data_IF_894531342393
#
_entry.id   IF_894531342393
#
_cell.length_a   1.000
_cell.length_b   1.000
_cell.length_c   1.000
_cell.angle_alpha   90.00
_cell.angle_beta   90.00
_cell.angle_gamma   90.00
#
_symmetry.space_group_name_H-M   'P 1'
#
loop_
_entity.id
_entity.type
_entity.pdbx_description
1 polymer ?
#
# COMPACT_ATOMS: atom_id res chain seq x y z
N UNK A 1 -3.28 11.92 8.27
CA UNK A 1 -1.95 11.79 9.11
C UNK A 1 -1.22 12.73 7.75
N UNK A 2 -1.27 11.78 6.65
CA UNK A 2 -0.47 12.54 5.35
C UNK A 2 -0.86 13.64 5.13
N UNK A 3 -2.22 13.84 5.05
CA UNK A 3 -2.18 15.55 4.86
C UNK A 3 -2.31 16.39 5.81
N UNK A 4 -1.65 16.13 6.66
CA UNK A 4 -1.39 16.99 8.17
C UNK A 4 0.04 17.14 8.22
N UNK A 5 0.68 16.37 7.17
CA UNK A 5 1.88 17.03 7.52
C UNK A 5 3.10 15.80 8.92
N UNK A 6 1.83 15.06 9.01
CA UNK A 6 2.75 14.31 10.35
C UNK A 6 3.44 12.79 10.03
N UNK A 7 2.84 12.10 9.02
CA UNK A 7 3.53 10.89 8.42
C UNK A 7 3.36 10.57 7.04
N UNK A 8 4.55 9.95 6.47
CA UNK A 8 4.48 9.15 5.16
C UNK A 8 3.89 8.23 5.13
N UNK A 9 4.05 7.60 5.81
CA UNK A 9 3.33 5.66 5.64
C UNK A 9 2.83 5.30 6.99
N UNK A 10 2.03 4.24 6.79
CA UNK A 10 1.45 3.66 8.08
C UNK A 10 1.37 1.99 7.55
N UNK A 11 1.34 1.22 8.46
CA UNK A 11 0.90 -0.21 8.49
C UNK A 11 0.50 -0.44 10.04
N UNK A 12 -0.34 -1.90 9.92
CA UNK A 12 -0.94 -2.02 10.91
C UNK A 12 -1.44 -3.93 10.26
N UNK A 13 -1.12 -5.11 11.93
CA UNK A 13 -1.02 -5.91 11.70
C UNK A 13 -0.75 -6.74 12.92
N UNK A 14 -0.69 -8.18 12.78
CA UNK A 14 -0.46 -8.79 13.79
C UNK A 14 1.47 -8.78 13.85
N UNK A 15 1.72 -8.80 14.69
CA UNK A 15 2.95 -8.49 14.81
C UNK A 15 3.96 -9.58 15.78
N UNK A 16 4.96 -9.35 16.46
CA UNK A 16 5.93 -10.40 16.82
C UNK A 16 4.26 -11.29 17.87
N UNK A 17 5.26 -12.72 17.77
CA UNK A 17 4.67 -14.04 18.24
C UNK A 17 5.60 -14.35 19.69
N UNK A 18 5.22 -14.34 20.80
CA UNK A 18 5.42 -14.84 21.93
C UNK A 18 4.96 -16.31 22.23
N UNK A 19 5.46 -17.73 21.78
CA UNK A 19 4.75 -18.75 22.11
C UNK A 19 3.27 -18.80 21.82
N UNK A 20 1.98 -18.39 22.46
CA UNK A 20 0.91 -18.51 22.42
C UNK A 20 0.55 -16.86 22.35
N UNK A 21 1.11 -15.81 22.76
CA UNK A 21 0.94 -14.41 22.63
C UNK A 21 1.20 -13.44 21.54
N UNK A 22 0.65 -12.78 20.42
CA UNK A 22 0.83 -11.84 19.50
C UNK A 22 0.50 -10.74 19.89
N UNK A 23 1.81 -9.98 19.25
CA UNK A 23 1.11 -7.95 19.48
C UNK A 23 0.10 -8.05 18.46
N UNK A 24 -0.33 -6.77 17.90
CA UNK A 24 -0.86 -5.71 17.41
C UNK A 24 0.26 -4.41 17.14
N UNK A 25 0.57 -4.31 16.19
CA UNK A 25 1.28 -3.50 15.85
C UNK A 25 0.97 -2.17 14.83
N UNK A 26 0.65 -0.89 15.00
CA UNK A 26 0.51 -0.08 14.00
C UNK A 26 1.99 0.59 14.09
N UNK A 27 2.83 0.78 13.09
CA UNK A 27 3.72 1.54 12.61
C UNK A 27 3.58 2.72 11.46
N UNK A 28 3.96 3.82 12.13
CA UNK A 28 4.04 5.00 11.56
C UNK A 28 5.44 5.77 11.02
N UNK A 29 5.67 6.38 9.68
CA UNK A 29 7.01 6.76 9.26
C UNK A 29 6.69 8.49 9.43
N UNK A 30 6.73 9.15 11.14
CA UNK A 30 7.15 10.07 11.20
C UNK A 30 7.57 10.95 10.12
N UNK A 31 7.09 12.60 10.20
CA UNK A 31 7.80 13.33 9.45
C UNK A 31 8.70 14.23 10.58
N UNK A 32 9.54 15.06 10.21
CA UNK A 32 9.80 15.92 11.23
C UNK A 32 8.70 16.63 12.06
N UNK A 33 7.87 17.11 11.37
CA UNK A 33 6.83 17.53 12.36
C UNK A 33 5.76 16.23 13.11
N UNK A 34 5.92 15.31 12.67
CA UNK A 34 5.68 14.07 13.36
C UNK A 34 5.81 13.78 14.87
N UNK A 35 7.48 13.76 13.84
CA UNK A 35 8.06 13.89 15.36
C UNK A 35 8.32 14.61 16.30
N UNK A 36 8.34 16.04 16.13
CA UNK A 36 8.24 16.87 16.89
C UNK A 36 6.72 16.92 17.91
N UNK A 37 5.90 16.30 17.41
CA UNK A 37 4.37 15.87 17.70
C UNK A 37 3.84 14.90 18.53
N UNK A 38 4.46 13.62 18.97
CA UNK A 38 3.70 12.30 18.64
C UNK A 38 2.80 12.06 19.78
N UNK A 39 2.28 12.65 20.70
CA UNK A 39 0.87 12.62 21.27
C UNK A 39 -0.01 12.99 20.18
N UNK A 40 0.14 14.42 19.50
CA UNK A 40 -1.11 14.45 18.58
C UNK A 40 -1.61 13.47 17.17
N UNK A 41 -0.06 12.66 17.25
CA UNK A 41 -0.24 11.40 15.74
C UNK A 41 -1.01 10.41 16.90
N UNK A 42 -0.53 9.82 17.95
CA UNK A 42 -1.21 9.13 18.87
C UNK A 42 -2.29 8.83 19.22
N UNK A 43 -2.67 10.71 19.35
CA UNK A 43 -3.97 11.32 19.68
C UNK A 43 -5.05 10.21 18.30
N UNK A 44 -4.59 10.86 17.04
CA UNK A 44 -5.52 9.69 15.95
C UNK A 44 -5.52 9.05 15.60
N UNK A 45 -4.48 8.19 16.00
CA UNK A 45 -4.22 6.67 16.17
C UNK A 45 -5.31 6.13 17.32
N UNK A 46 -5.58 6.48 18.45
CA UNK A 46 -6.51 6.45 18.84
C UNK A 46 -8.14 7.32 18.78
N UNK A 47 -8.44 7.64 18.05
CA UNK A 47 -9.39 8.21 17.40
C UNK A 47 -9.97 7.47 16.05
N UNK A 48 -8.76 7.04 15.44
CA UNK A 48 -9.33 6.13 14.57
C UNK A 48 -9.65 5.05 15.22
N UNK A 49 -9.18 4.17 16.20
CA UNK A 49 -9.95 2.79 17.31
C UNK A 49 -10.80 3.10 17.10
N UNK A 50 -11.63 4.38 17.93
CA UNK A 50 -12.43 4.55 18.50
C UNK A 50 -13.54 4.50 17.01
N UNK A 51 -13.25 4.97 16.27
CA UNK A 51 -14.40 4.89 15.31
C UNK A 51 -14.44 3.36 14.40
N UNK A 52 -13.19 2.52 14.55
CA UNK A 52 -12.86 1.11 14.12
C UNK A 52 -14.25 0.33 15.62
N UNK A 53 -13.84 0.92 16.93
CA UNK A 53 -14.99 0.11 17.58
C UNK A 53 -17.06 0.63 17.70
N UNK A 54 -17.26 1.72 16.71
CA UNK A 54 -18.39 2.25 16.46
C UNK A 54 -18.67 1.22 15.17
N UNK A 55 -18.03 0.56 14.74
CA UNK A 55 -18.36 0.20 13.35
C UNK A 55 -19.19 -0.76 13.09
N UNK A 56 -20.76 -0.46 12.24
CA UNK A 56 -21.97 -1.14 12.47
C UNK A 56 -21.45 -1.80 10.62
N UNK A 57 -20.68 -1.92 9.81
CA UNK A 57 -20.87 -2.44 8.41
C UNK A 57 -19.73 -3.13 8.71
N UNK A 58 -19.33 -4.12 9.32
CA UNK A 58 -17.96 -4.61 9.57
C UNK A 58 -18.19 -6.08 8.77
N UNK A 59 -19.33 -6.82 8.73
CA UNK A 59 -20.17 -7.68 7.98
C UNK A 59 -19.47 -7.90 6.50
N UNK A 60 -19.42 -6.40 5.51
CA UNK A 60 -19.12 -5.95 4.31
C UNK A 60 -17.88 -6.58 3.91
N UNK A 61 -17.09 -5.44 5.03
CA UNK A 61 -15.56 -5.31 4.86
C UNK A 61 -15.27 -6.84 5.21
N UNK A 62 -15.86 -7.56 6.09
CA UNK A 62 -15.15 -8.71 5.87
C UNK A 62 -15.34 -9.86 4.40
N UNK A 63 -16.71 -9.82 3.69
CA UNK A 63 -16.97 -10.48 3.03
C UNK A 63 -16.17 -9.91 1.44
N UNK A 64 -15.51 -8.61 1.51
CA UNK A 64 -14.96 -7.78 0.67
C UNK A 64 -13.43 -8.42 0.51
N UNK A 65 -12.65 -8.76 1.83
CA UNK A 65 -11.56 -8.90 2.42
C UNK A 65 -11.51 -11.13 2.09
N UNK A 66 -12.62 -11.74 2.41
CA UNK A 66 -12.86 -12.76 1.87
C UNK A 66 -12.91 -13.11 0.29
N UNK A 67 -13.41 -12.45 -0.33
CA UNK A 67 -13.60 -12.37 -1.55
C UNK A 67 -12.52 -12.01 -2.44
N UNK A 68 -11.90 -11.18 -1.71
CA UNK A 68 -10.23 -10.53 -2.66
C UNK A 68 -9.69 -12.21 -2.41
N UNK A 69 -9.43 -12.72 -1.39
CA UNK A 69 -8.71 -13.48 -0.75
C UNK A 69 -8.71 -14.88 -1.05
N UNK A 70 -10.50 -15.31 -1.43
CA UNK A 70 -10.72 -16.62 -2.58
C UNK A 70 -9.82 -16.18 -3.78
N UNK A 71 -10.59 -15.26 -4.70
CA UNK A 71 -10.07 -14.86 -5.59
C UNK A 71 -8.54 -15.07 -6.24
N UNK A 72 -7.45 -14.87 -5.08
CA UNK A 72 -6.27 -14.78 -4.76
C UNK A 72 -5.71 -15.76 -5.04
N UNK A 73 -6.23 -16.71 -4.25
CA UNK A 73 -6.20 -18.81 -3.84
C UNK A 73 -6.67 -18.86 -5.41
N UNK A 74 -7.85 -18.52 -5.75
CA UNK A 74 -8.51 -19.27 -7.34
C UNK A 74 -7.43 -19.00 -8.28
N UNK A 75 -7.02 -17.96 -8.53
CA UNK A 75 -6.46 -17.33 -10.08
C UNK A 75 -4.84 -17.64 -9.40
N UNK A 76 -4.05 -18.59 -8.54
CA UNK A 76 -2.84 -18.28 -7.56
C UNK A 76 -1.66 -18.32 -8.88
N UNK A 77 -1.23 -17.57 -9.45
CA UNK A 77 0.08 -18.04 -10.61
C UNK A 77 0.59 -19.28 -9.78
N UNK A 78 1.73 -19.86 -10.37
CA UNK A 78 2.88 -20.78 -10.14
C UNK A 78 4.08 -20.03 -9.98
N UNK A 79 4.84 -20.66 -8.40
CA UNK A 79 5.84 -19.60 -8.15
C UNK A 79 6.79 -20.89 -8.45
N UNK A 80 8.34 -19.93 -8.20
CA UNK A 80 9.25 -20.68 -8.14
C UNK A 80 9.42 -22.35 -6.96
N UNK A 81 9.50 -23.21 -7.62
CA UNK A 81 9.63 -24.30 -6.89
C UNK A 81 10.03 -24.32 -5.25
N UNK A 82 11.40 -23.88 -5.23
CA UNK A 82 12.21 -23.41 -3.66
C UNK A 82 11.73 -22.76 -2.74
N UNK A 83 10.82 -21.57 -3.38
CA UNK A 83 9.78 -20.71 -2.94
C UNK A 83 8.84 -21.41 -2.38
N UNK A 84 8.15 -22.71 -2.99
CA UNK A 84 7.29 -23.06 -2.39
C UNK A 84 7.15 -23.91 -1.88
N UNK A 85 8.33 -24.83 -1.88
CA UNK A 85 8.49 -26.23 -0.85
C UNK A 85 9.17 -25.10 0.54
N UNK A 86 9.76 -24.87 0.82
CA UNK A 86 10.35 -23.52 1.94
C UNK A 86 8.76 -22.68 2.74
N UNK A 87 7.94 -22.25 1.88
CA UNK A 87 7.22 -22.16 2.22
C UNK A 87 6.12 -22.94 2.82
N UNK A 88 5.84 -23.80 2.18
CA UNK A 88 5.14 -25.22 2.64
C UNK A 88 5.27 -26.23 3.78
N UNK A 89 6.62 -26.26 3.82
CA UNK A 89 7.25 -27.05 4.90
C UNK A 89 7.11 -25.82 6.10
N UNK A 90 7.60 -24.95 6.55
CA UNK A 90 7.28 -24.10 7.62
C UNK A 90 5.85 -23.82 7.83
N UNK A 91 4.65 -24.36 7.19
CA UNK A 91 3.49 -24.27 7.44
C UNK A 91 2.93 -25.70 7.85
N UNK A 92 3.05 -26.97 7.27
CA UNK A 92 2.85 -27.90 7.88
C UNK A 92 3.60 -28.57 9.18
N UNK A 93 4.67 -27.45 10.02
CA UNK A 93 4.75 -27.29 11.26
C UNK A 93 3.88 -27.17 12.35
N UNK A 94 2.58 -26.39 11.83
CA UNK A 94 1.24 -25.43 12.22
C UNK A 94 0.27 -25.80 12.25
N UNK A 95 0.11 -26.16 10.44
CA UNK A 95 -1.62 -26.42 10.05
C UNK A 95 -2.09 -27.71 9.84
N UNK A 96 -2.68 -27.97 9.72
CA UNK A 96 -3.17 -28.94 8.91
C UNK A 96 -2.51 -29.76 7.57
N UNK A 97 -2.24 -30.59 7.20
CA UNK A 97 -2.50 -30.72 5.79
C UNK A 97 -3.23 -30.35 5.29
N UNK A 98 -4.52 -30.49 4.90
CA UNK A 98 -5.28 -30.24 4.58
C UNK A 98 -5.92 -28.82 3.70
N UNK A 99 -5.29 -27.50 4.65
CA UNK A 99 -5.03 -26.49 4.50
C UNK A 99 -4.09 -25.57 4.32
N UNK A 100 -3.03 -26.67 4.43
CA UNK A 100 -2.07 -25.58 4.02
C UNK A 100 -1.72 -24.76 2.94
N UNK A 101 -2.36 -25.17 1.67
CA UNK A 101 -2.39 -23.93 0.47
C UNK A 101 -3.21 -23.18 0.71
N UNK A 102 -4.20 -23.17 1.28
CA UNK A 102 -5.51 -22.25 1.22
C UNK A 102 -5.54 -21.49 2.60
N UNK A 103 -4.60 -21.76 3.55
CA UNK A 103 -4.56 -20.48 4.71
C UNK A 103 -4.89 -19.13 4.65
N UNK A 104 -4.28 -18.40 3.30
CA UNK A 104 -4.40 -17.24 3.62
C UNK A 104 -5.81 -17.11 2.67
N UNK A 105 -7.03 -17.25 2.02
CA UNK A 105 -7.93 -17.93 1.82
C UNK A 105 -9.26 -18.11 2.51
N UNK A 106 -8.45 -19.30 3.85
CA UNK A 106 -9.76 -19.54 4.51
C UNK A 106 -10.25 -18.77 5.44
N UNK A 107 -12.02 -18.62 5.02
CA UNK A 107 -12.30 -17.64 6.08
C UNK A 107 -13.79 -18.05 6.39
N UNK A 108 -13.68 -18.21 7.75
CA UNK A 108 -14.51 -19.12 8.43
C UNK A 108 -16.23 -19.16 8.93
N UNK A 109 -16.17 -17.40 8.42
CA UNK A 109 -17.24 -16.31 8.89
C UNK A 109 -16.96 -15.28 9.57
N UNK A 110 -17.85 -14.62 9.46
CA UNK A 110 -17.79 -13.26 10.22
C UNK A 110 -18.47 -13.28 11.80
N UNK A 111 -17.09 -12.75 12.71
CA UNK A 111 -17.56 -13.15 13.94
C UNK A 111 -17.78 -11.77 15.27
N UNK A 112 -18.54 -10.52 14.70
CA UNK A 112 -18.50 -9.13 15.65
C UNK A 112 -17.89 -9.08 16.80
N UNK A 113 -18.30 -10.61 17.92
CA UNK A 113 -18.00 -10.85 19.33
C UNK A 113 -16.54 -10.75 19.19
N UNK A 114 -15.82 -11.65 18.61
CA UNK A 114 -14.54 -11.73 18.79
C UNK A 114 -13.52 -10.82 18.43
N UNK A 115 -14.07 -9.71 16.96
CA UNK A 115 -13.37 -8.62 16.71
C UNK A 115 -13.44 -7.61 17.50
N UNK A 116 -14.89 -7.74 18.43
CA UNK A 116 -14.91 -6.52 19.53
C UNK A 116 -13.87 -6.59 20.81
N UNK A 117 -13.65 -8.15 20.95
CA UNK A 117 -13.31 -8.76 21.96
C UNK A 117 -11.90 -7.89 22.05
N UNK A 118 -10.79 -7.89 20.58
CA UNK A 118 -9.56 -7.91 20.32
C UNK A 118 -9.52 -6.35 20.14
N UNK A 119 -10.50 -5.54 20.04
CA UNK A 119 -11.07 -4.01 19.25
C UNK A 119 -10.64 -3.36 20.90
N UNK A 120 -11.60 -3.98 22.01
CA UNK A 120 -11.25 -3.50 23.45
C UNK A 120 -9.98 -3.59 24.35
N UNK A 121 -9.12 -4.20 23.48
CA UNK A 121 -7.76 -3.76 24.13
C UNK A 121 -7.18 -3.25 23.56
N UNK A 122 -7.12 -2.93 22.39
CA UNK A 122 -6.72 -1.75 21.46
C UNK A 122 -6.97 -0.16 22.42
N UNK A 123 -6.40 -0.05 23.19
CA UNK A 123 -6.25 1.32 24.32
C UNK A 123 -5.17 1.94 24.90
N UNK A 124 -4.65 3.23 25.16
CA UNK A 124 -3.84 3.44 25.59
C UNK A 124 -3.30 3.41 27.00
N UNK A 125 -4.22 1.99 27.70
CA UNK A 125 -3.60 1.79 28.62
C UNK A 125 -2.51 0.23 28.83
N UNK A 126 -2.64 -0.39 26.94
CA UNK A 126 -2.43 -1.33 27.01
C UNK A 126 -1.62 -1.03 25.80
N UNK A 127 -0.97 -0.32 25.77
CA UNK A 127 -0.17 0.65 24.56
C UNK A 127 1.49 0.71 25.09
N UNK A 128 2.20 0.18 24.37
CA UNK A 128 3.51 0.12 24.29
C UNK A 128 4.19 0.51 22.92
N UNK A 129 4.25 2.09 23.12
CA UNK A 129 4.77 3.03 22.47
C UNK A 129 6.39 3.04 22.23
N UNK A 130 7.08 2.54 21.26
CA UNK A 130 8.79 3.34 20.52
C UNK A 130 8.75 4.10 19.74
N UNK A 131 9.43 5.39 19.97
CA UNK A 131 9.58 6.27 18.75
C UNK A 131 10.73 5.81 18.79
N UNK A 132 11.30 5.55 17.49
CA UNK A 132 13.07 5.72 17.30
C UNK A 132 13.11 6.83 16.23
N UNK A 133 14.47 7.56 16.42
CA UNK A 133 14.98 8.62 15.53
C UNK A 133 16.61 8.33 15.62
N UNK A 134 17.45 8.71 14.52
CA UNK A 134 18.42 8.44 14.51
C UNK A 134 19.66 9.42 15.51
N UNK A 135 18.45 10.52 15.52
CA UNK A 135 19.46 11.74 16.87
C UNK A 135 19.44 11.84 17.75
N UNK A 136 18.82 10.35 18.30
CA UNK A 136 18.41 9.86 19.76
C UNK A 136 19.48 10.09 20.44
N UNK A 137 20.13 10.38 21.35
CA UNK A 137 21.06 10.11 22.51
C UNK A 137 20.49 10.19 24.07
N UNK A 138 21.32 8.92 24.10
CA UNK A 138 21.21 8.60 26.11
C UNK A 138 22.35 7.83 26.29
N UNK A 139 22.38 8.04 27.94
CA UNK A 139 23.09 7.35 29.22
C UNK A 139 22.84 5.91 28.65
N UNK A 140 22.03 5.44 28.87
CA UNK A 140 21.24 4.07 28.36
C UNK A 140 21.22 3.60 27.41
N UNK A 141 22.05 1.84 26.98
CA UNK A 141 22.29 1.30 25.86
C UNK A 141 21.89 0.17 25.76
N UNK A 142 21.12 -0.71 24.56
CA UNK A 142 20.96 -2.03 24.85
C UNK A 142 22.42 -3.00 25.00
N UNK A 143 22.69 -3.87 25.61
CA UNK A 143 23.14 -4.81 26.34
C UNK A 143 24.06 -5.07 24.81
N UNK A 144 23.63 -5.57 23.89
CA UNK A 144 24.30 -6.09 22.85
C UNK A 144 24.74 -5.53 21.71
N UNK A 145 24.03 -3.99 21.39
CA UNK A 145 24.13 -3.63 19.78
C UNK A 145 24.11 -1.81 20.20
N UNK A 146 24.62 -1.92 21.41
CA UNK A 146 24.78 -0.24 22.04
C UNK A 146 23.92 0.86 22.06
N UNK A 147 22.79 0.04 21.04
CA UNK A 147 21.42 1.30 20.57
C UNK A 147 21.46 2.21 22.36
N UNK A 148 21.54 3.43 22.15
CA UNK A 148 20.76 4.31 22.94
C UNK A 148 19.22 4.36 22.60
N UNK A 149 18.98 4.19 24.61
CA UNK A 149 17.12 4.23 24.51
C UNK A 149 17.17 4.58 25.86
N UNK A 150 15.64 5.29 26.02
CA UNK A 150 15.33 5.54 26.92
C UNK A 150 14.07 5.16 27.58
N UNK A 151 13.03 4.34 29.11
CA UNK A 151 11.71 4.09 28.97
C UNK A 151 11.48 5.14 29.85
N UNK A 152 9.90 5.69 29.61
CA UNK A 152 9.20 6.87 30.17
C UNK A 152 8.04 6.30 30.60
N UNK A 153 7.39 6.26 31.46
CA UNK A 153 5.84 6.03 31.33
C UNK A 153 4.92 7.24 31.06
N UNK A 154 4.39 6.43 30.17
CA UNK A 154 3.36 7.02 29.70
C UNK A 154 1.85 7.62 30.50
N UNK A 155 1.53 8.51 30.23
CA UNK A 155 -0.12 9.48 30.43
C UNK A 155 -0.83 8.71 29.67
N UNK A 156 -1.98 7.59 30.02
CA UNK A 156 -2.72 7.38 29.03
C UNK A 156 -3.22 8.40 28.38
N UNK A 157 -3.97 9.62 29.33
CA UNK A 157 -4.91 10.62 28.80
C UNK A 157 -3.90 11.24 27.92
N UNK A 158 -3.13 11.68 27.77
CA UNK A 158 -2.37 12.38 26.78
C UNK A 158 -2.11 12.09 25.32
N UNK A 159 -2.34 10.53 25.04
CA UNK A 159 -2.85 9.77 23.95
C UNK A 159 -3.93 9.58 23.21
N UNK A 160 -5.11 10.10 24.24
CA UNK A 160 -6.79 10.28 23.86
C UNK A 160 -7.12 11.79 23.42
N UNK A 161 -6.37 12.64 23.52
CA UNK A 161 -6.43 14.28 23.76
C UNK A 161 -6.60 14.79 22.38
N UNK A 162 -7.34 15.05 21.15
CA UNK A 162 -7.35 15.53 19.95
C UNK A 162 -7.47 16.60 20.51
N UNK A 163 -5.82 17.64 19.72
CA UNK A 163 -5.92 18.90 20.12
C UNK A 163 -6.26 19.61 18.86
N UNK A 164 -6.83 20.75 19.42
CA UNK A 164 -7.79 21.94 18.68
C UNK A 164 -7.37 21.84 17.13
N UNK A 165 -6.55 21.72 16.98
CA UNK A 165 -5.78 21.76 15.23
C UNK A 165 -6.35 21.03 14.88
N UNK A 166 -6.05 19.66 15.40
CA UNK A 166 -6.67 18.67 14.52
C UNK A 166 -7.79 17.91 14.42
N UNK A 167 -8.67 19.26 15.49
CA UNK A 167 -10.01 18.47 15.63
C UNK A 167 -10.88 17.99 14.02
N UNK A 168 -10.59 18.92 13.09
CA UNK A 168 -11.19 18.85 11.51
C UNK A 168 -10.85 17.52 10.84
N UNK A 169 -9.19 17.64 11.61
CA UNK A 169 -8.34 16.34 10.67
C UNK A 169 -9.20 14.81 11.15
N UNK A 170 -9.79 14.62 12.73
CA UNK A 170 -10.20 13.55 13.53
C UNK A 170 -11.51 13.77 12.94
N UNK A 171 -12.89 14.78 12.78
CA UNK A 171 -13.64 15.25 12.04
C UNK A 171 -14.41 14.19 11.05
N UNK A 172 -13.20 14.52 9.80
CA UNK A 172 -13.04 13.99 8.67
C UNK A 172 -12.61 12.43 8.32
N UNK A 173 -12.02 11.81 9.46
CA UNK A 173 -11.65 10.63 9.38
C UNK A 173 -13.33 9.74 8.96
N UNK A 174 -12.64 8.70 8.46
CA UNK A 174 -13.86 7.62 7.69
C UNK A 174 -13.19 6.20 7.74
N UNK A 175 -14.39 5.27 8.21
CA UNK A 175 -13.88 3.76 7.80
C UNK A 175 -13.71 4.08 6.12
N UNK A 176 -12.92 2.66 5.60
CA UNK A 176 -12.74 2.87 4.34
C UNK A 176 -14.17 2.72 3.22
N UNK A 177 -14.40 3.27 2.50
CA UNK A 177 -15.73 2.50 1.50
C UNK A 177 -15.80 1.56 0.77
N UNK A 178 -17.05 1.13 0.21
CA UNK A 178 -16.66 -0.44 -0.17
C UNK A 178 -15.85 -0.09 -1.21
N UNK A 179 -14.94 -1.01 -1.64
CA UNK A 179 -14.22 -1.35 -2.93
C UNK A 179 -14.45 -1.81 -4.31
N UNK A 180 -14.10 -0.50 -5.00
CA UNK A 180 -14.98 -0.57 -6.57
C UNK A 180 -14.23 -1.27 -7.58
N UNK A 181 -12.91 -1.71 -7.36
CA UNK A 181 -12.44 -2.45 -7.98
C UNK A 181 -12.20 -4.03 -7.67
N UNK A 182 -12.73 -4.49 -6.93
CA UNK A 182 -13.14 -6.02 -6.11
C UNK A 182 -13.75 -6.62 -7.87
N UNK A 183 -13.78 -7.31 -8.64
CA UNK A 183 -13.88 -7.86 -9.76
C UNK A 183 -14.91 -9.35 -8.63
N UNK A 184 -16.12 -9.31 -10.41
CA UNK A 184 -17.34 -10.40 -9.38
C UNK A 184 -17.02 -11.18 -11.44
N UNK A 185 -16.52 -10.15 -12.04
CA UNK A 185 -16.33 -11.31 -13.32
C UNK A 185 -14.96 -11.84 -14.05
N UNK A 186 -14.80 -13.01 -14.19
CA UNK A 186 -13.95 -13.51 -14.08
C UNK A 186 -13.87 -14.42 -15.34
N UNK A 187 -14.67 -14.85 -16.55
CA UNK A 187 -15.09 -15.22 -17.63
C UNK A 187 -13.83 -14.98 -18.44
N UNK A 188 -13.06 -16.14 -19.43
CA UNK A 188 -12.04 -16.05 -19.90
C UNK A 188 -12.70 -15.56 -21.56
N UNK A 189 -11.58 -14.99 -22.25
CA UNK A 189 -12.03 -14.52 -23.70
C UNK A 189 -11.30 -15.93 -24.39
N UNK A 190 -11.85 -16.49 -24.95
CA UNK A 190 -11.35 -17.64 -26.14
C UNK A 190 -10.89 -17.38 -27.44
N UNK A 191 -11.15 -15.94 -27.63
CA UNK A 191 -10.84 -15.79 -29.10
C UNK A 191 -9.09 -15.71 -29.51
N UNK A 192 -8.98 -16.61 -30.30
CA UNK A 192 -7.62 -16.52 -30.50
C UNK A 192 -7.27 -15.53 -32.00
N UNK A 193 -7.41 -14.48 -31.06
CA UNK A 193 -6.66 -12.65 -32.11
C UNK A 193 -5.42 -13.02 -31.48
N UNK A 194 -4.70 -13.09 -32.82
CA UNK A 194 -3.01 -13.69 -32.84
C UNK A 194 -2.50 -12.24 -32.14
N UNK A 195 -1.10 -12.36 -31.99
CA UNK A 195 -0.59 -10.94 -32.06
C UNK A 195 -0.67 -10.00 -33.50
N UNK A 196 -1.05 -8.93 -32.92
CA UNK A 196 -1.62 -7.74 -33.97
C UNK A 196 -0.45 -6.37 -33.81
N UNK A 197 -0.39 -6.06 -34.52
CA UNK A 197 0.76 -4.96 -34.33
C UNK A 197 0.25 -3.67 -35.56
N UNK A 198 -0.23 -2.79 -35.12
CA UNK A 198 -1.12 -2.07 -35.88
C UNK A 198 -0.88 -0.31 -35.42
N UNK A 199 -1.01 0.60 -36.25
CA UNK A 199 -0.62 1.72 -35.65
C UNK A 199 -2.54 2.48 -36.27
N UNK A 200 -3.19 3.14 -34.96
CA UNK A 200 -4.56 3.50 -35.22
C UNK A 200 -4.46 4.14 -36.22
N UNK A 201 -5.41 4.95 -36.25
CA UNK A 201 -5.95 6.25 -37.65
C UNK A 201 -5.41 7.81 -36.18
N UNK A 202 -5.79 7.51 -35.05
CA UNK A 202 -5.16 8.68 -33.92
C UNK A 202 -3.46 8.56 -34.26
N UNK A 203 -3.03 7.55 -34.32
CA UNK A 203 -1.86 7.43 -34.42
C UNK A 203 -1.07 6.87 -32.66
N UNK A 204 -1.68 5.97 -32.54
CA UNK A 204 -1.30 5.11 -31.28
C UNK A 204 -1.06 3.73 -32.07
N UNK A 205 0.32 3.91 -31.88
CA UNK A 205 0.76 2.24 -32.40
C UNK A 205 0.61 1.26 -31.00
N UNK A 206 -0.44 0.31 -31.28
CA UNK A 206 -1.08 -1.06 -30.32
C UNK A 206 0.12 -2.07 -30.98
N UNK A 207 0.22 -2.94 -30.08
CA UNK A 207 1.02 -4.50 -29.59
C UNK A 207 0.29 -4.66 -28.95
N UNK A 208 -1.14 -6.17 -29.29
CA UNK A 208 -1.64 -7.01 -28.89
C UNK A 208 -1.51 -8.18 -29.20
N UNK A 209 -1.44 -9.46 -27.75
CA UNK A 209 -1.32 -10.66 -28.06
C UNK A 209 -2.22 -11.05 -26.80
N UNK A 210 -3.22 -12.08 -27.01
CA UNK A 210 -4.42 -13.09 -26.53
C UNK A 210 -3.76 -14.11 -25.93
N UNK A 211 -2.62 -14.38 -24.94
CA UNK A 211 -2.14 -15.43 -24.39
C UNK A 211 -3.09 -15.96 -23.49
N UNK A 212 -3.48 -17.13 -24.26
CA UNK A 212 -4.77 -17.99 -23.63
C UNK A 212 -3.90 -19.46 -22.57
N UNK A 213 -2.41 -19.40 -22.70
CA UNK A 213 -1.75 -20.65 -21.96
C UNK A 213 -2.24 -20.54 -20.22
N UNK A 214 -2.04 -19.72 -19.62
CA UNK A 214 -2.27 -19.99 -18.16
C UNK A 214 -3.81 -19.69 -17.84
N UNK A 215 -4.70 -19.56 -18.38
CA UNK A 215 -6.02 -19.66 -18.15
C UNK A 215 -6.58 -19.12 -17.21
N UNK A 216 -6.03 -17.53 -16.67
CA UNK A 216 -6.15 -17.29 -15.84
C UNK A 216 -6.72 -15.54 -16.37
N UNK A 217 -7.88 -14.85 -15.49
CA UNK A 217 -8.61 -13.94 -15.81
C UNK A 217 -7.75 -12.39 -15.80
N UNK A 218 -6.57 -12.60 -16.29
CA UNK A 218 -5.40 -11.28 -15.87
C UNK A 218 -4.92 -11.00 -17.41
N UNK A 219 -4.78 -9.69 -17.20
CA UNK A 219 -4.02 -8.88 -18.14
C UNK A 219 -3.07 -7.80 -17.70
N UNK A 220 -1.83 -7.54 -18.74
CA UNK A 220 -0.87 -7.03 -18.48
C UNK A 220 -0.81 -5.75 -19.67
N UNK A 221 -0.91 -4.14 -19.70
CA UNK A 221 -0.91 -3.76 -20.36
C UNK A 221 -0.01 -2.26 -19.91
N UNK A 222 0.55 -1.77 -21.16
CA UNK A 222 1.62 -1.14 -20.78
C UNK A 222 0.97 0.28 -21.70
N UNK A 223 1.40 1.18 -21.33
CA UNK A 223 1.33 2.56 -21.81
C UNK A 223 2.08 3.62 -21.74
N UNK A 224 3.05 3.89 -23.06
CA UNK A 224 3.94 4.73 -23.34
C UNK A 224 3.12 5.74 -24.03
N UNK A 225 3.53 6.95 -22.74
CA UNK A 225 3.16 8.61 -23.04
C UNK A 225 4.89 9.08 -23.91
N UNK A 226 4.62 9.01 -24.97
CA UNK A 226 6.38 9.84 -25.51
C UNK A 226 6.08 10.86 -26.28
N UNK A 227 6.87 11.90 -25.83
CA UNK A 227 7.03 13.51 -26.49
C UNK A 227 7.56 12.87 -27.93
N UNK A 228 7.17 14.15 -28.88
CA UNK A 228 7.76 14.10 -30.52
C UNK A 228 9.52 14.75 -30.24
N UNK A 229 9.12 15.08 -29.76
CA UNK A 229 10.83 15.95 -29.31
C UNK A 229 12.02 15.31 -28.68
N UNK A 230 12.71 15.73 -29.12
CA UNK A 230 14.31 15.13 -28.14
C UNK A 230 14.23 15.97 -27.24
N UNK A 231 14.84 14.92 -25.87
CA UNK A 231 14.41 15.55 -24.42
C UNK A 231 15.75 15.59 -24.07
N UNK A 232 16.55 17.02 -23.65
CA UNK A 232 17.29 17.31 -22.80
C UNK A 232 17.54 16.23 -21.78
N UNK A 233 18.86 16.23 -20.63
CA UNK A 233 18.28 15.95 -19.64
C UNK A 233 17.83 16.60 -18.70
N UNK A 234 17.74 17.61 -19.19
CA UNK A 234 16.97 18.56 -17.67
C UNK A 234 15.38 18.16 -18.29
N UNK A 235 14.88 17.89 -19.65
CA UNK A 235 13.75 17.15 -19.92
C UNK A 235 13.40 16.32 -19.30
N UNK A 236 14.20 14.97 -19.23
CA UNK A 236 14.31 13.78 -18.48
C UNK A 236 14.16 13.86 -17.58
N UNK A 237 15.30 14.48 -16.52
CA UNK A 237 14.80 15.09 -15.24
C UNK A 237 13.34 15.55 -14.83
N UNK A 238 12.63 16.26 -15.64
CA UNK A 238 11.27 16.83 -15.36
C UNK A 238 10.15 16.04 -15.67
N UNK A 239 10.36 14.88 -16.95
CA UNK A 239 9.66 13.57 -16.36
C UNK A 239 9.65 12.76 -15.88
N UNK A 240 11.01 12.50 -15.22
CA UNK A 240 11.23 11.50 -13.58
C UNK A 240 10.24 12.63 -12.80
N UNK A 241 10.89 13.55 -12.73
CA UNK A 241 9.47 14.36 -11.49
C UNK A 241 8.41 14.46 -11.86
N UNK A 242 7.83 14.85 -12.80
CA UNK A 242 6.57 14.59 -13.23
C UNK A 242 5.97 12.69 -13.22
N UNK A 243 6.35 12.22 -13.43
CA UNK A 243 5.79 10.60 -13.09
C UNK A 243 6.01 10.55 -11.88
N UNK A 244 6.74 10.73 -10.98
CA UNK A 244 7.10 10.65 -9.19
C UNK A 244 5.78 11.26 -8.92
N UNK A 245 5.74 12.55 -9.24
CA UNK A 245 4.44 13.67 -8.50
C UNK A 245 3.19 12.89 -9.19
N UNK A 246 3.12 12.42 -10.20
CA UNK A 246 1.84 11.83 -10.74
C UNK A 246 1.47 10.44 -9.65
N UNK A 247 2.20 9.86 -9.90
CA UNK A 247 2.62 8.05 -9.01
C UNK A 247 1.84 8.46 -7.66
N UNK A 248 2.60 9.53 -7.24
CA UNK A 248 2.32 10.09 -5.26
C UNK A 248 1.20 10.50 -5.35
N UNK A 249 0.06 11.41 -6.18
CA UNK A 249 -1.27 12.15 -6.02
C UNK A 249 -2.08 10.87 -5.98
N UNK A 250 -2.00 9.51 -7.24
CA UNK A 250 -2.38 8.23 -7.38
C UNK A 250 -2.69 7.39 -6.24
N UNK A 251 -1.66 7.65 -5.41
CA UNK A 251 -1.29 6.48 -4.65
C UNK A 251 -2.35 6.00 -3.78
N UNK A 252 -3.16 7.40 -3.05
CA UNK A 252 -4.75 6.35 -2.39
C UNK A 252 -5.34 6.16 -3.32
N UNK A 253 -6.27 6.47 -4.70
CA UNK A 253 -6.59 6.30 -5.69
C UNK A 253 -6.38 4.15 -5.83
N UNK A 254 -4.81 4.04 -6.11
CA UNK A 254 -4.48 2.91 -6.82
C UNK A 254 -4.31 2.14 -5.45
N UNK A 255 -4.70 2.57 -4.12
CA UNK A 255 -4.77 1.66 -2.76
C UNK A 255 -5.80 0.61 -2.79
N UNK A 256 -6.77 1.08 -3.57
CA UNK A 256 -8.06 0.12 -3.73
C UNK A 256 -7.92 -1.00 -4.78
N UNK A 257 -7.27 -0.64 -5.89
CA UNK A 257 -7.52 -1.04 -6.86
C UNK A 257 -6.25 -2.62 -6.55
N UNK A 258 -4.99 -2.07 -5.60
CA UNK A 258 -4.06 -2.92 -5.09
C UNK A 258 -4.29 -3.82 -4.31
N UNK A 259 -5.55 -3.91 -3.70
CA UNK A 259 -5.85 -4.08 -2.81
C UNK A 259 -7.00 -5.63 -3.60
N UNK A 260 -7.54 -5.28 -4.44
CA UNK A 260 -8.70 -6.18 -5.56
C UNK A 260 -8.10 -6.31 -6.28
N UNK A 261 -6.48 -7.10 -6.42
CA UNK A 261 -5.62 -7.12 -7.01
C UNK A 261 -5.16 -6.83 -8.66
N UNK A 262 -5.51 -5.47 -8.40
CA UNK A 262 -5.01 -4.70 -9.51
C UNK A 262 -3.80 -4.17 -9.63
N UNK A 263 -3.02 -3.65 -9.97
CA UNK A 263 -1.63 -3.30 -9.71
C UNK A 263 -1.71 -1.64 -10.99
N UNK A 264 -1.28 -0.72 -10.47
CA UNK A 264 -0.72 -0.09 -12.04
C UNK A 264 0.35 0.85 -10.99
N UNK A 265 1.49 1.52 -12.26
CA UNK A 265 2.42 2.23 -11.35
C UNK A 265 2.67 2.98 -12.50
N UNK A 266 3.07 4.46 -11.97
CA UNK A 266 3.41 5.60 -13.19
C UNK A 266 5.02 5.70 -13.10
N UNK A 267 6.04 5.48 -14.40
CA UNK A 267 7.34 5.10 -14.25
C UNK A 267 8.12 6.26 -15.46
N UNK A 268 8.96 6.77 -15.38
CA UNK A 268 9.49 7.41 -16.10
C UNK A 268 10.70 6.33 -17.29
N UNK A 269 10.47 6.29 -18.22
CA UNK A 269 11.45 5.52 -18.87
C UNK A 269 12.22 6.43 -19.61
N UNK A 270 13.24 6.06 -20.50
CA UNK A 270 14.41 6.76 -21.37
C UNK A 270 13.67 8.08 -21.79
N UNK A 271 12.95 7.78 -22.45
CA UNK A 271 12.12 8.36 -23.77
C UNK A 271 10.41 8.99 -23.42
N UNK A 272 9.37 8.40 -22.27
CA UNK A 272 8.33 8.03 -21.97
C UNK A 272 8.01 8.13 -20.75
N UNK A 273 6.74 8.96 -20.11
CA UNK A 273 6.44 8.20 -19.04
C UNK A 273 5.58 6.98 -19.54
N UNK A 274 5.46 6.03 -18.80
CA UNK A 274 5.15 4.50 -18.85
C UNK A 274 3.91 4.40 -17.74
N UNK A 275 2.46 4.27 -18.05
CA UNK A 275 1.50 3.69 -17.02
C UNK A 275 1.57 1.98 -17.25
N UNK A 276 1.89 1.31 -16.35
CA UNK A 276 1.88 -0.02 -15.91
C UNK A 276 0.78 -0.48 -15.25
N UNK A 277 -0.11 -1.50 -15.82
CA UNK A 277 -1.36 -1.90 -15.09
C UNK A 277 -1.26 -3.44 -15.30
N UNK A 278 -1.37 -4.46 -14.28
CA UNK A 278 -1.39 -5.60 -14.16
C UNK A 278 -2.51 -6.66 -13.16
N UNK A 279 -3.26 -6.85 -13.59
CA UNK A 279 -4.44 -8.12 -12.66
C UNK A 279 -5.91 -8.26 -13.18
N UNK A 280 -6.52 -8.44 -12.84
CA UNK A 280 -7.86 -8.67 -12.91
C UNK A 280 -8.75 -7.65 -14.23
N UNK A 281 -8.80 -8.45 -15.21
CA UNK A 281 -8.91 -7.67 -16.45
C UNK A 281 -10.35 -6.64 -16.43
N UNK A 282 -11.13 -7.35 -15.64
CA UNK A 282 -12.94 -6.63 -15.63
C UNK A 282 -12.57 -4.95 -15.89
N UNK A 283 -11.45 -4.94 -14.10
CA UNK A 283 -11.76 -3.39 -13.85
C UNK A 283 -10.86 -2.72 -14.24
N UNK A 284 -9.74 -2.87 -15.12
CA UNK A 284 -8.84 -2.31 -15.63
C UNK A 284 -9.24 -1.42 -16.67
N UNK A 285 -10.15 -0.96 -17.05
CA UNK A 285 -10.66 0.30 -18.05
C UNK A 285 -11.30 1.27 -17.05
N UNK A 286 -11.63 0.71 -16.03
CA UNK A 286 -12.19 1.88 -14.79
C UNK A 286 -11.36 2.57 -14.39
N UNK A 287 -10.18 1.38 -13.87
CA UNK A 287 -8.49 2.20 -13.20
C UNK A 287 -8.18 2.91 -14.04
N UNK A 288 -7.50 2.95 -15.56
CA UNK A 288 -6.97 3.48 -16.22
C UNK A 288 -7.90 4.78 -16.62
N UNK A 289 -9.19 4.69 -16.61
CA UNK A 289 -9.85 6.00 -17.14
C UNK A 289 -9.47 6.74 -16.04
N UNK A 290 -9.73 6.05 -14.70
CA UNK A 290 -9.05 7.14 -13.04
C UNK A 290 -7.63 8.05 -13.53
N UNK A 291 -6.88 7.41 -13.84
CA UNK A 291 -5.71 7.89 -13.80
C UNK A 291 -5.45 8.81 -15.18
N UNK A 292 -5.98 8.58 -16.55
CA UNK A 292 -6.06 9.34 -17.91
C UNK A 292 -7.02 10.80 -17.27
N UNK A 293 -7.91 10.62 -16.33
CA UNK A 293 -8.49 11.81 -15.60
C UNK A 293 -7.80 12.70 -15.20
N UNK A 294 -7.18 12.10 -13.58
CA UNK A 294 -6.13 12.62 -13.31
C UNK A 294 -4.69 13.25 -14.18
N UNK A 295 -4.39 12.58 -14.96
CA UNK A 295 -3.30 13.29 -15.49
C UNK A 295 -3.73 14.56 -16.66
N UNK A 296 -5.19 14.77 -16.98
CA UNK A 296 -5.56 16.09 -17.07
C UNK A 296 -6.19 16.98 -16.86
N UNK A 297 -6.12 16.73 -15.26
CA UNK A 297 -6.69 17.88 -14.09
C UNK A 297 -5.76 17.60 -13.00
N UNK A 298 -3.94 17.71 -13.43
CA UNK A 298 -3.22 17.14 -12.82
C UNK A 298 -2.64 18.75 -12.05
N UNK A 299 -2.60 18.99 -11.13
CA UNK A 299 -2.40 20.11 -10.01
C UNK A 299 -1.10 19.89 -8.98
N UNK A 300 -0.03 20.51 -9.46
CA UNK A 300 1.20 20.69 -8.66
C UNK A 300 1.48 21.62 -7.67
N UNK A 301 1.04 20.90 -6.35
CA UNK A 301 1.60 22.05 -5.21
C UNK A 301 3.29 21.77 -4.80
N UNK A 302 3.39 23.33 -4.88
CA UNK A 302 4.95 23.14 -4.32
C UNK A 302 5.51 22.51 -3.31
N UNK A 303 4.29 22.37 -1.71
CA UNK A 303 4.92 21.24 -0.93
C UNK A 303 5.21 19.99 -1.16
N UNK A 304 4.36 19.51 -1.79
CA UNK A 304 4.39 18.23 -2.41
C UNK A 304 5.58 17.84 -3.91
N UNK A 305 5.65 19.30 -4.81
CA UNK A 305 7.02 18.77 -5.32
C UNK A 305 8.49 19.42 -4.98
N UNK A 306 8.52 20.38 -3.63
CA UNK A 306 9.17 20.30 -3.05
C UNK A 306 10.17 18.91 -2.48
N UNK A 307 9.04 18.28 -1.74
CA UNK A 307 9.23 16.99 -1.18
C UNK A 307 9.98 15.82 -2.14
N UNK A 308 9.22 15.43 -3.69
CA UNK A 308 9.01 14.85 -4.21
C UNK A 308 11.04 14.97 -4.96
N UNK A 309 11.03 16.36 -5.09
CA UNK A 309 11.96 16.87 -5.40
C UNK A 309 13.67 16.51 -4.48
N UNK A 310 13.09 16.46 -3.58
CA UNK A 310 14.07 16.27 -2.26
C UNK A 310 14.68 14.63 -2.32
N UNK A 311 13.42 13.85 -2.53
CA UNK A 311 13.23 12.69 -2.69
C UNK A 311 14.23 11.77 -3.79
N UNK A 312 13.59 12.35 -4.93
CA UNK A 312 14.93 12.43 -5.55
C UNK A 312 15.88 12.49 -5.62
N UNK A 313 16.82 13.69 -5.33
CA UNK A 313 17.75 14.10 -4.73
C UNK A 313 18.38 13.33 -3.89
N UNK A 314 17.82 12.48 -2.87
CA UNK A 314 18.40 11.86 -1.75
C UNK A 314 18.61 10.37 -2.75
N UNK A 315 17.77 9.71 -3.52
CA UNK A 315 17.75 8.81 -4.58
C UNK A 315 19.27 8.84 -5.33
N UNK A 316 19.65 9.62 -6.24
CA UNK A 316 21.26 9.90 -6.61
C UNK A 316 21.86 9.93 -5.88
N UNK A 317 21.92 10.73 -4.77
CA UNK A 317 22.99 10.63 -3.46
C UNK A 317 23.37 8.60 -3.40
N UNK A 318 21.89 8.34 -2.80
CA UNK A 318 22.10 6.88 -2.72
C UNK A 318 22.60 5.90 -3.52
N UNK A 319 22.56 6.73 -4.95
CA UNK A 319 23.19 5.53 -6.17
C UNK A 319 24.13 5.56 -6.11
N UNK A 320 24.66 6.62 -5.66
CA UNK A 320 25.97 7.05 -5.57
C UNK A 320 27.28 6.23 -4.36
N UNK A 321 26.41 6.14 -3.82
CA UNK A 321 26.96 4.49 -2.33
C UNK A 321 26.78 3.25 -2.70
N UNK A 322 25.74 3.06 -3.48
CA UNK A 322 25.75 1.63 -3.68
C UNK A 322 27.09 0.80 -3.59
N UNK A 323 27.53 -0.43 -3.30
CA UNK A 323 28.77 -1.41 -3.44
C UNK A 323 28.73 -1.44 -5.21
N UNK A 324 30.07 -1.50 -5.78
CA UNK A 324 30.54 -2.09 -6.81
C UNK A 324 30.09 -3.51 -7.03
N UNK A 325 29.81 -4.04 -8.09
CA UNK A 325 29.25 -5.27 -8.40
C UNK A 325 30.95 -5.56 -8.80
#
# INVERSE_FOLDING_TARGET
MKKQGYASELYAGAGHRIGNETSFEIGVQLTDKGYAHPNRVLALIFAYIDLLKADKDGESRYQEIATVAKTAFQFKEKRSAIHEVSRLATRLNRFPVKDVQALNAIFSGYNPSEIKTYLAQLTPQHAVVQITAPTFESAQKTQYFQVPYRITALKPADLTHVAEADKAAAASMHLPRRNPFIADDFSLHHDKTGEKNTVLASGIELYFNNDTRFKVPRSSVQIALQPTVALSITDKTAMTLLASLIDEQLTTTLYDASIAGLQAEITSGEKSIVISLEGYQQKMPDLLKVILQHLQTLHIDSATFARVKSDYRQDLINTRAQMPY
#
